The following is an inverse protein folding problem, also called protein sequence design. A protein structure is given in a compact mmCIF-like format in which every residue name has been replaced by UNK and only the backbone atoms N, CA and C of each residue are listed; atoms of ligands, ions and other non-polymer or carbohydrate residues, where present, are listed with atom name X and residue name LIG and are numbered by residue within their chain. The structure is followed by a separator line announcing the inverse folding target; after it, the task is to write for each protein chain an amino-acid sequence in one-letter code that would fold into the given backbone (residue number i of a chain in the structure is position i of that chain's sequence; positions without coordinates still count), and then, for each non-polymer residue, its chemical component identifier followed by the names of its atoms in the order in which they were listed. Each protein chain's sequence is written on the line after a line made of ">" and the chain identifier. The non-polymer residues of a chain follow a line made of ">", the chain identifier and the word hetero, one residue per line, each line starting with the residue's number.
data_IF_834601187343
#
_entry.id   IF_834601187343
#
_cell.length_a   1.000
_cell.length_b   1.000
_cell.length_c   1.000
_cell.angle_alpha   90.00
_cell.angle_beta   90.00
_cell.angle_gamma   90.00
#
_symmetry.space_group_name_H-M   'P 1'
#
loop_
_entity.id
_entity.type
_entity.pdbx_description
1 polymer ?
#
# COMPACT_ATOMS: atom_id res chain seq x y z
N UNK A 1 -0.02 -31.15 -55.93
CA UNK A 1 -0.53 -32.17 -54.44
C UNK A 1 0.88 -32.34 -53.90
N UNK A 2 1.97 -31.53 -53.69
CA UNK A 2 3.44 -31.52 -53.33
C UNK A 2 3.83 -30.92 -52.37
N UNK A 3 3.16 -29.22 -52.36
CA UNK A 3 2.94 -28.16 -51.73
C UNK A 3 2.88 -28.19 -50.19
N UNK A 4 1.64 -29.81 -49.91
CA UNK A 4 0.94 -29.78 -48.84
C UNK A 4 1.70 -30.83 -47.51
N UNK A 5 2.58 -30.88 -48.05
CA UNK A 5 3.74 -31.96 -47.17
C UNK A 5 4.57 -31.37 -46.09
N UNK A 6 4.94 -29.99 -46.68
CA UNK A 6 5.81 -28.97 -46.08
C UNK A 6 5.23 -28.28 -44.44
N UNK A 7 3.97 -28.47 -44.16
CA UNK A 7 3.80 -28.23 -43.11
C UNK A 7 3.56 -28.56 -42.13
N UNK A 8 3.65 -30.37 -42.18
CA UNK A 8 3.83 -30.80 -41.38
C UNK A 8 4.96 -31.32 -40.83
N UNK A 9 6.28 -30.43 -40.56
CA UNK A 9 7.70 -31.27 -40.36
C UNK A 9 8.18 -30.19 -39.33
N UNK A 10 7.48 -29.21 -39.15
CA UNK A 10 8.04 -27.97 -38.41
C UNK A 10 7.00 -27.60 -36.94
N UNK A 11 6.46 -28.15 -36.31
CA UNK A 11 6.08 -27.92 -34.94
C UNK A 11 7.11 -27.11 -34.07
N UNK A 12 7.15 -26.21 -34.68
CA UNK A 12 7.92 -25.06 -33.79
C UNK A 12 6.79 -24.44 -33.27
N UNK A 13 6.19 -24.86 -31.57
CA UNK A 13 5.09 -24.46 -31.39
C UNK A 13 5.30 -22.92 -30.81
N UNK A 14 5.09 -21.94 -31.50
CA UNK A 14 5.13 -20.67 -31.38
C UNK A 14 3.93 -20.22 -30.74
N UNK A 15 3.68 -19.95 -29.26
CA UNK A 15 2.59 -19.17 -28.71
C UNK A 15 2.58 -17.48 -29.28
N UNK A 16 1.17 -17.51 -30.08
CA UNK A 16 0.46 -16.32 -30.71
C UNK A 16 -0.37 -15.72 -29.48
N UNK A 17 -0.17 -14.43 -28.77
CA UNK A 17 -1.52 -14.44 -28.15
C UNK A 17 -2.35 -13.95 -28.90
N UNK A 18 -3.89 -14.44 -28.56
CA UNK A 18 -5.05 -14.19 -28.85
C UNK A 18 -5.31 -12.85 -29.57
N UNK A 19 -4.69 -11.75 -29.41
CA UNK A 19 -4.91 -10.44 -29.55
C UNK A 19 -4.18 -10.22 -31.34
N UNK A 20 -3.49 -10.89 -31.76
CA UNK A 20 -2.32 -11.15 -33.33
C UNK A 20 -3.60 -11.48 -34.23
N UNK A 21 -4.61 -12.43 -33.62
CA UNK A 21 -5.53 -12.86 -34.65
C UNK A 21 -6.78 -11.95 -35.33
N UNK A 22 -6.66 -11.06 -34.72
CA UNK A 22 -7.91 -9.69 -35.29
C UNK A 22 -7.58 -8.89 -36.27
N UNK A 23 -5.99 -8.93 -36.27
CA UNK A 23 -5.69 -7.66 -36.99
C UNK A 23 -5.39 -8.44 -38.64
N UNK A 24 -5.32 -10.00 -38.60
CA UNK A 24 -5.16 -10.39 -40.35
C UNK A 24 -6.23 -11.09 -41.14
N UNK A 25 -7.52 -10.16 -40.60
CA UNK A 25 -8.86 -10.46 -41.12
C UNK A 25 -9.41 -9.53 -41.76
N UNK A 26 -8.92 -8.65 -42.80
CA UNK A 26 -9.35 -7.62 -44.05
C UNK A 26 -9.95 -8.88 -45.02
N UNK A 27 -10.88 -9.16 -44.84
CA UNK A 27 -11.69 -10.14 -45.79
C UNK A 27 -11.94 -9.61 -47.03
N UNK A 28 -11.77 -10.03 -48.07
CA UNK A 28 -12.16 -9.31 -49.01
C UNK A 28 -13.85 -9.61 -49.36
N UNK A 29 -14.39 -8.97 -49.45
CA UNK A 29 -15.85 -8.88 -50.29
C UNK A 29 -16.24 -9.49 -51.25
N UNK A 30 -17.57 -10.43 -51.72
CA UNK A 30 -17.78 -10.86 -52.60
C UNK A 30 -18.02 -10.19 -54.12
N UNK A 31 -18.33 -8.80 -53.94
CA UNK A 31 -17.90 -8.27 -55.23
C UNK A 31 -16.35 -7.65 -55.44
N UNK A 32 -15.51 -7.39 -54.66
CA UNK A 32 -14.20 -7.31 -54.90
C UNK A 32 -13.66 -8.49 -55.67
N UNK A 33 -14.05 -10.19 -55.48
CA UNK A 33 -13.53 -10.90 -55.44
C UNK A 33 -13.63 -11.47 -56.88
N UNK A 34 -14.37 -10.19 -57.76
CA UNK A 34 -14.60 -10.65 -59.73
C UNK A 34 -14.16 -9.46 -60.32
N UNK A 35 -13.51 -8.54 -59.62
CA UNK A 35 -12.28 -7.22 -59.66
C UNK A 35 -11.19 -7.65 -59.77
N UNK A 36 -10.65 -7.56 -61.39
CA UNK A 36 -9.15 -8.03 -61.23
C UNK A 36 -8.17 -7.05 -60.20
N UNK A 37 -8.81 -6.11 -60.69
CA UNK A 37 -7.54 -4.61 -59.94
C UNK A 37 -7.86 -4.92 -58.68
N UNK A 38 -8.79 -4.92 -57.48
CA UNK A 38 -9.00 -5.09 -56.45
C UNK A 38 -8.62 -6.86 -56.12
N UNK A 39 -8.37 -7.73 -56.49
CA UNK A 39 -7.48 -8.96 -56.58
C UNK A 39 -6.09 -8.39 -56.26
N UNK A 40 -5.85 -7.65 -57.82
CA UNK A 40 -4.04 -7.36 -57.58
C UNK A 40 -3.77 -6.76 -56.37
N UNK A 41 -4.72 -5.90 -55.92
CA UNK A 41 -4.20 -5.40 -55.00
C UNK A 41 -4.21 -5.53 -53.36
N UNK A 42 -5.02 -6.53 -53.05
CA UNK A 42 -5.00 -7.32 -52.36
C UNK A 42 -4.14 -8.38 -52.34
N UNK A 43 -3.99 -8.98 -53.66
CA UNK A 43 -2.16 -9.78 -53.49
C UNK A 43 -0.88 -9.08 -52.80
N UNK A 44 -0.93 -7.99 -53.67
CA UNK A 44 0.12 -7.08 -53.14
C UNK A 44 0.45 -6.66 -51.50
N UNK A 45 -1.25 -6.08 -51.16
CA UNK A 45 -1.23 -6.11 -50.10
C UNK A 45 -0.83 -6.98 -48.57
N UNK A 46 -1.17 -8.59 -49.10
CA UNK A 46 -0.70 -10.00 -48.77
C UNK A 46 1.01 -10.10 -48.51
N UNK A 47 1.16 -9.81 -49.68
CA UNK A 47 2.74 -9.88 -50.49
C UNK A 47 3.67 -9.43 -49.51
N UNK A 48 3.31 -7.72 -48.91
CA UNK A 48 3.38 -7.04 -48.44
C UNK A 48 4.06 -7.17 -47.08
N UNK A 49 2.27 -7.72 -46.40
CA UNK A 49 2.79 -8.25 -45.00
C UNK A 49 2.97 -9.14 -44.91
N UNK A 50 3.43 -10.24 -45.53
CA UNK A 50 4.08 -11.36 -45.71
C UNK A 50 5.91 -11.26 -45.29
N UNK A 51 5.87 -10.31 -46.41
CA UNK A 51 7.33 -9.39 -45.97
C UNK A 51 7.92 -8.81 -44.57
N UNK A 52 6.49 -7.85 -43.98
CA UNK A 52 6.65 -7.27 -43.14
C UNK A 52 6.96 -8.64 -41.64
N UNK A 53 6.19 -9.50 -41.83
CA UNK A 53 5.83 -10.37 -40.63
C UNK A 53 7.05 -11.42 -40.71
N UNK A 54 7.87 -11.80 -42.31
CA UNK A 54 8.79 -12.40 -41.97
C UNK A 54 10.29 -11.38 -41.53
N UNK A 55 10.08 -10.10 -41.41
CA UNK A 55 10.88 -9.27 -41.24
C UNK A 55 10.74 -8.96 -39.69
N UNK A 56 9.60 -9.01 -39.26
CA UNK A 56 9.07 -8.90 -37.68
C UNK A 56 9.94 -10.11 -36.72
N UNK A 57 9.69 -11.23 -37.89
CA UNK A 57 10.10 -12.76 -37.16
C UNK A 57 11.68 -12.63 -37.03
N UNK A 58 12.19 -11.68 -38.43
CA UNK A 58 13.50 -12.11 -37.75
C UNK A 58 14.55 -10.94 -36.90
N UNK A 59 13.51 -10.09 -36.50
CA UNK A 59 14.22 -9.11 -36.07
C UNK A 59 13.63 -9.33 -34.15
N UNK A 60 12.35 -9.87 -33.55
CA UNK A 60 11.47 -9.19 -32.59
C UNK A 60 11.23 -10.75 -31.78
N UNK A 61 11.71 -11.80 -32.36
CA UNK A 61 11.62 -13.43 -31.71
C UNK A 61 12.83 -14.14 -32.16
N UNK A 62 13.51 -14.61 -31.04
CA UNK A 62 14.41 -15.44 -31.30
C UNK A 62 13.88 -17.34 -31.18
N UNK A 63 14.56 -17.85 -31.94
CA UNK A 63 14.20 -19.48 -32.44
C UNK A 63 14.06 -19.86 -30.62
N UNK A 64 13.19 -21.38 -30.41
CA UNK A 64 13.12 -21.48 -29.52
C UNK A 64 14.92 -22.59 -29.15
N UNK A 65 15.21 -23.04 -29.92
CA UNK A 65 16.43 -24.14 -30.28
C UNK A 65 17.09 -22.63 -30.10
N UNK A 66 17.62 -21.43 -29.94
CA UNK A 66 18.98 -20.46 -29.91
C UNK A 66 18.62 -20.41 -28.50
N UNK A 67 17.25 -20.12 -28.27
CA UNK A 67 17.00 -19.80 -26.37
C UNK A 67 17.36 -20.81 -25.39
N UNK A 68 17.35 -22.31 -26.50
CA UNK A 68 17.65 -23.29 -25.33
C UNK A 68 19.16 -23.47 -25.32
N UNK A 69 19.99 -23.37 -26.15
CA UNK A 69 21.02 -23.13 -26.47
C UNK A 69 22.02 -21.86 -25.38
N UNK A 70 21.07 -20.63 -25.44
CA UNK A 70 21.56 -19.41 -24.48
C UNK A 70 21.36 -19.88 -23.16
N UNK A 71 20.14 -20.39 -22.65
CA UNK A 71 19.98 -20.94 -21.21
C UNK A 71 21.02 -21.73 -20.80
N UNK A 72 21.16 -22.85 -21.72
CA UNK A 72 22.59 -23.85 -20.84
C UNK A 72 23.64 -23.25 -20.89
N UNK A 73 24.07 -22.12 -21.80
CA UNK A 73 25.52 -21.79 -21.95
C UNK A 73 25.44 -20.81 -19.93
N UNK A 74 24.35 -20.02 -20.47
CA UNK A 74 23.85 -19.25 -19.08
C UNK A 74 24.12 -20.02 -17.58
N UNK A 75 23.82 -21.13 -17.80
CA UNK A 75 23.95 -22.38 -16.61
C UNK A 75 25.15 -22.52 -16.52
N UNK A 76 26.17 -22.83 -17.85
CA UNK A 76 27.54 -23.24 -17.43
C UNK A 76 28.16 -21.90 -17.43
N UNK A 77 27.97 -20.72 -17.79
CA UNK A 77 28.69 -19.42 -17.33
C UNK A 77 28.60 -19.41 -15.33
N UNK A 78 27.32 -19.66 -14.81
CA UNK A 78 26.25 -19.47 -13.73
C UNK A 78 27.63 -20.12 -12.85
N UNK A 79 27.69 -21.63 -12.89
CA UNK A 79 28.23 -22.59 -12.46
C UNK A 79 30.17 -21.97 -12.38
N UNK A 80 30.77 -21.40 -13.26
CA UNK A 80 32.12 -21.03 -13.50
C UNK A 80 31.91 -20.00 -12.46
N UNK A 81 30.83 -18.23 -12.53
CA UNK A 81 31.10 -17.89 -11.40
C UNK A 81 30.81 -18.24 -9.96
N UNK A 82 30.11 -18.91 -9.81
CA UNK A 82 30.15 -19.58 -8.29
C UNK A 82 31.37 -20.31 -7.75
N UNK A 83 31.93 -20.69 -8.61
CA UNK A 83 33.01 -21.54 -8.27
C UNK A 83 34.02 -20.63 -8.18
N UNK A 84 34.04 -19.39 -9.15
CA UNK A 84 35.20 -17.99 -8.48
C UNK A 84 35.03 -17.78 -7.40
N UNK A 85 33.72 -17.24 -7.23
CA UNK A 85 33.79 -16.70 -6.19
C UNK A 85 33.64 -17.30 -5.05
N UNK A 86 33.80 -18.70 -4.74
CA UNK A 86 33.75 -19.48 -3.55
C UNK A 86 35.49 -19.62 -3.08
N UNK A 87 36.23 -19.60 -4.66
CA UNK A 87 37.60 -19.97 -4.49
C UNK A 87 38.19 -18.39 -4.31
N UNK A 88 37.79 -16.89 -4.74
CA UNK A 88 37.79 -16.03 -3.48
C UNK A 88 37.48 -15.95 -2.34
N UNK A 89 36.63 -16.44 -2.04
CA UNK A 89 36.53 -16.36 -0.47
C UNK A 89 37.13 -17.54 0.09
N UNK A 90 37.65 -17.71 -0.34
CA UNK A 90 38.97 -19.05 0.52
C UNK A 90 40.26 -18.22 0.29
N UNK A 91 40.33 -17.65 -0.73
CA UNK A 91 41.71 -16.62 -0.78
C UNK A 91 41.78 -15.15 0.05
N UNK A 92 40.51 -14.62 0.13
CA UNK A 92 40.04 -13.68 1.14
C UNK A 92 40.61 -14.14 2.36
N UNK A 93 40.11 -15.44 2.78
CA UNK A 93 39.98 -15.93 4.38
C UNK A 93 41.59 -15.96 4.75
N UNK A 94 42.31 -16.69 3.30
CA UNK A 94 43.64 -16.95 4.23
C UNK A 94 44.40 -15.85 4.26
N UNK A 95 44.54 -14.45 3.06
CA UNK A 95 45.11 -13.54 3.56
C UNK A 95 44.57 -12.53 4.95
N UNK A 96 43.75 -12.53 5.27
CA UNK A 96 43.05 -12.01 6.42
C UNK A 96 43.79 -12.52 7.55
N UNK A 97 43.66 -13.92 7.39
CA UNK A 97 44.73 -14.99 8.57
C UNK A 97 45.65 -14.70 8.31
N UNK A 98 46.30 -14.58 7.85
CA UNK A 98 48.32 -14.12 7.13
C UNK A 98 48.35 -12.69 7.81
N UNK A 99 47.49 -11.90 7.66
CA UNK A 99 47.52 -10.61 8.37
C UNK A 99 46.94 -10.56 9.60
N UNK A 100 46.41 -11.01 10.35
CA UNK A 100 46.13 -11.21 11.98
C UNK A 100 47.93 -12.17 12.53
N UNK A 101 47.95 -12.87 11.57
CA UNK A 101 49.19 -13.69 12.13
C UNK A 101 50.49 -12.54 12.14
N UNK A 102 50.64 -12.12 11.43
CA UNK A 102 51.68 -10.94 10.90
C UNK A 102 51.15 -10.00 11.91
N UNK A 103 50.50 -9.06 12.26
CA UNK A 103 49.84 -8.42 13.39
C UNK A 103 50.34 -8.81 14.57
N UNK A 104 50.25 -10.01 14.63
CA UNK A 104 50.26 -10.34 15.98
C UNK A 104 51.83 -10.26 16.78
N UNK A 105 52.52 -11.42 15.66
CA UNK A 105 53.93 -11.33 15.42
C UNK A 105 55.05 -10.17 15.80
N UNK A 106 54.14 -9.05 14.65
CA UNK A 106 55.13 -7.89 15.09
C UNK A 106 54.65 -7.25 16.57
N UNK A 107 53.34 -7.67 16.45
CA UNK A 107 52.96 -6.48 18.51
C UNK A 107 54.26 -7.75 19.05
N UNK A 108 53.82 -8.74 19.37
CA UNK A 108 54.93 -9.43 20.02
C UNK A 108 56.51 -9.37 19.85
N UNK A 109 56.62 -8.86 19.03
CA UNK A 109 58.32 -8.60 18.30
C UNK A 109 58.78 -6.85 19.17
N UNK A 110 57.23 -6.30 18.83
CA UNK A 110 57.51 -4.61 19.81
C UNK A 110 57.73 -4.67 21.50
N UNK A 111 57.21 -5.77 22.12
CA UNK A 111 57.04 -6.13 23.31
C UNK A 111 58.38 -6.51 23.68
N UNK A 112 58.99 -6.70 23.09
CA UNK A 112 60.14 -7.09 23.57
C UNK A 112 59.92 -8.76 23.81
N UNK A 113 58.84 -9.39 23.55
CA UNK A 113 59.22 -11.14 23.24
C UNK A 113 58.55 -11.35 25.24
N UNK A 114 58.20 -10.50 25.35
CA UNK A 114 57.69 -10.77 27.16
C UNK A 114 56.68 -12.12 27.48
N UNK A 115 56.34 -12.75 26.35
CA UNK A 115 55.54 -13.97 26.55
C UNK A 115 55.93 -14.78 25.61
N UNK A 116 55.90 -16.10 26.01
CA UNK A 116 56.74 -17.51 25.33
C UNK A 116 56.12 -17.48 24.13
N UNK A 117 56.79 -17.98 22.82
CA UNK A 117 56.28 -17.84 21.64
C UNK A 117 55.16 -19.29 21.30
N UNK A 118 55.09 -20.14 22.17
CA UNK A 118 54.63 -21.08 22.70
C UNK A 118 52.89 -20.65 22.57
N UNK A 119 53.04 -19.35 23.99
CA UNK A 119 51.73 -19.10 23.81
C UNK A 119 50.92 -17.58 22.85
N UNK A 120 51.97 -17.46 22.53
CA UNK A 120 51.71 -16.99 21.13
C UNK A 120 51.19 -17.57 20.14
N UNK A 121 51.56 -18.86 19.80
CA UNK A 121 51.05 -20.06 18.89
C UNK A 121 49.98 -20.27 18.97
N UNK A 122 49.78 -20.26 20.55
CA UNK A 122 47.99 -21.26 21.28
C UNK A 122 47.50 -20.13 20.96
N UNK A 123 47.87 -18.49 21.01
CA UNK A 123 46.82 -17.32 20.88
C UNK A 123 46.33 -17.73 19.18
N UNK A 124 47.33 -17.71 18.45
CA UNK A 124 47.16 -17.59 16.58
C UNK A 124 46.32 -18.62 16.49
N UNK A 125 46.42 -19.81 16.93
CA UNK A 125 45.51 -21.26 16.98
C UNK A 125 44.15 -21.30 17.28
N UNK A 126 44.21 -20.41 18.78
CA UNK A 126 42.59 -20.25 19.06
C UNK A 126 42.09 -18.92 18.37
N UNK A 127 42.67 -17.76 17.40
CA UNK A 127 42.08 -17.14 17.22
C UNK A 127 41.27 -17.82 15.70
N UNK A 128 40.31 -18.31 15.88
CA UNK A 128 39.56 -19.70 14.72
C UNK A 128 38.75 -18.31 14.04
N UNK A 129 38.54 -18.43 12.79
CA UNK A 129 38.81 -16.96 11.67
C UNK A 129 37.02 -16.71 11.34
N UNK A 130 37.27 -15.21 11.17
CA UNK A 130 35.88 -14.41 11.15
C UNK A 130 35.10 -14.76 9.62
N UNK A 131 33.92 -15.29 9.78
CA UNK A 131 33.16 -15.50 8.19
C UNK A 131 32.02 -14.35 8.12
N UNK A 132 31.99 -13.44 7.62
CA UNK A 132 31.02 -12.03 7.20
C UNK A 132 31.76 -11.50 6.20
N UNK A 133 30.78 -11.12 4.75
CA UNK A 133 31.05 -9.66 4.35
C UNK A 133 32.05 -8.99 3.92
N UNK A 134 32.72 -8.47 2.72
CA UNK A 134 33.91 -7.90 2.49
C UNK A 134 33.15 -6.24 3.05
N UNK A 135 32.15 -5.82 3.21
CA UNK A 135 31.88 -4.28 3.65
C UNK A 135 32.61 -4.04 4.63
N UNK A 136 32.84 -5.01 5.73
CA UNK A 136 32.91 -4.47 6.90
C UNK A 136 34.58 -4.42 7.35
N UNK A 137 35.59 -4.63 6.12
CA UNK A 137 36.91 -4.94 6.40
C UNK A 137 37.65 -3.52 6.33
N UNK A 138 36.91 -2.60 5.31
CA UNK A 138 37.70 -1.40 5.13
C UNK A 138 37.03 -0.41 6.08
N UNK A 139 36.13 -0.76 6.66
CA UNK A 139 36.02 0.26 8.13
C UNK A 139 36.25 -0.33 9.29
N UNK A 140 36.50 -1.71 9.48
CA UNK A 140 36.95 -2.43 10.45
C UNK A 140 38.19 -2.06 11.32
N UNK A 141 39.24 -1.37 10.44
CA UNK A 141 40.17 -0.64 10.83
C UNK A 141 40.28 0.93 11.44
N UNK A 142 39.29 1.54 12.15
CA UNK A 142 39.65 2.81 12.47
C UNK A 142 39.45 2.35 13.72
N UNK A 143 40.99 3.05 14.41
CA UNK A 143 41.96 2.61 16.00
C UNK A 143 41.08 3.02 17.08
N UNK A 144 40.20 1.93 17.17
CA UNK A 144 39.18 2.18 18.44
C UNK A 144 38.54 0.62 18.72
N UNK A 145 39.28 0.67 19.94
CA UNK A 145 39.38 -1.25 20.72
C UNK A 145 37.73 -1.49 20.99
N UNK A 146 37.21 -0.68 21.17
CA UNK A 146 35.25 -0.78 21.42
C UNK A 146 34.62 -1.30 20.07
N UNK A 147 34.84 -0.65 19.17
CA UNK A 147 34.09 -0.81 17.81
C UNK A 147 34.34 -2.95 17.72
N UNK A 148 36.25 -3.16 17.80
CA UNK A 148 36.24 -4.71 17.34
C UNK A 148 35.78 -5.27 18.76
N UNK A 149 35.33 -5.45 19.95
CA UNK A 149 34.88 -5.73 20.22
C UNK A 149 32.87 -6.22 20.48
N UNK A 150 32.45 -4.93 19.96
CA UNK A 150 31.09 -4.60 19.47
C UNK A 150 31.23 -5.95 18.22
N UNK A 151 31.79 -6.09 17.66
CA UNK A 151 31.49 -7.07 15.97
C UNK A 151 32.44 -8.30 16.52
N UNK A 152 32.61 -8.53 17.59
CA UNK A 152 33.19 -10.01 18.23
C UNK A 152 31.66 -10.52 18.81
N UNK A 153 30.96 -9.96 19.41
CA UNK A 153 29.78 -9.65 20.50
C UNK A 153 28.57 -10.05 19.10
N UNK A 154 28.95 -8.74 18.05
CA UNK A 154 27.70 -9.33 17.19
C UNK A 154 27.56 -10.56 16.39
N UNK A 155 28.91 -11.39 16.20
CA UNK A 155 29.24 -12.56 14.94
C UNK A 155 28.44 -13.59 16.06
N UNK A 156 28.95 -13.32 17.35
CA UNK A 156 28.92 -14.08 18.46
C UNK A 156 27.40 -14.76 19.02
N UNK A 157 26.56 -13.74 18.56
CA UNK A 157 25.05 -13.86 18.57
C UNK A 157 24.32 -14.14 17.51
N UNK A 158 24.52 -13.82 16.65
CA UNK A 158 24.67 -14.22 14.98
C UNK A 158 25.09 -16.06 14.76
N UNK A 159 26.43 -16.20 15.20
CA UNK A 159 26.27 -17.80 15.10
C UNK A 159 25.21 -18.51 16.25
N UNK A 160 25.60 -17.84 17.34
CA UNK A 160 24.72 -18.97 18.14
C UNK A 160 23.21 -18.82 17.90
N UNK A 161 22.62 -17.75 17.40
CA UNK A 161 21.11 -18.00 16.55
C UNK A 161 21.30 -18.92 15.89
N UNK A 162 21.91 -19.60 14.82
CA UNK A 162 21.94 -20.11 13.56
C UNK A 162 22.06 -21.50 14.10
N UNK A 163 22.48 -21.66 15.04
CA UNK A 163 22.77 -22.68 16.04
C UNK A 163 21.45 -23.47 16.44
N UNK A 164 21.02 -22.56 17.07
CA UNK A 164 19.64 -22.69 17.63
C UNK A 164 18.38 -23.06 16.42
N UNK A 165 18.32 -22.60 15.42
CA UNK A 165 17.75 -22.39 14.70
C UNK A 165 17.77 -23.52 13.78
N UNK A 166 19.11 -23.98 13.43
CA UNK A 166 19.50 -25.48 12.56
C UNK A 166 19.21 -26.99 13.75
N UNK A 167 19.36 -26.40 15.29
CA UNK A 167 18.53 -27.26 16.27
C UNK A 167 17.46 -27.43 16.16
N UNK A 168 16.35 -26.73 15.76
CA UNK A 168 15.26 -26.81 15.24
C UNK A 168 14.43 -26.14 17.01
N UNK A 169 15.20 -25.59 17.49
CA UNK A 169 14.76 -24.93 19.03
C UNK A 169 14.52 -23.63 19.10
N UNK A 170 12.92 -23.40 17.78
CA UNK A 170 12.60 -22.42 17.45
C UNK A 170 12.37 -21.05 18.38
N UNK A 171 11.40 -22.00 19.88
CA UNK A 171 11.23 -20.69 20.97
C UNK A 171 12.33 -20.45 21.42
N UNK A 172 13.35 -20.95 21.93
CA UNK A 172 14.79 -20.48 22.43
C UNK A 172 15.60 -19.90 21.41
N UNK A 173 15.36 -19.92 20.32
CA UNK A 173 15.75 -19.02 19.14
C UNK A 173 15.41 -17.68 19.10
N UNK A 174 13.62 -17.59 18.85
CA UNK A 174 12.91 -16.24 19.35
C UNK A 174 13.22 -15.41 20.44
N UNK A 175 13.27 -16.23 21.73
CA UNK A 175 13.93 -15.35 22.87
C UNK A 175 15.29 -15.06 23.05
N UNK A 176 16.02 -15.77 22.15
CA UNK A 176 17.78 -15.58 21.68
C UNK A 176 17.70 -14.13 20.97
N UNK A 177 16.84 -14.17 20.17
CA UNK A 177 16.82 -13.12 19.24
C UNK A 177 16.34 -12.06 20.02
N UNK A 178 15.22 -11.71 20.33
CA UNK A 178 14.45 -10.56 21.06
C UNK A 178 15.46 -10.20 22.33
N UNK A 179 16.50 -10.86 22.55
CA UNK A 179 17.20 -10.64 24.18
C UNK A 179 18.18 -10.03 23.95
N UNK A 180 18.72 -10.13 22.30
CA UNK A 180 20.24 -9.85 21.86
C UNK A 180 20.01 -8.01 21.62
N UNK A 181 21.71 -7.85 22.66
CA UNK A 181 21.81 -6.31 22.70
C UNK A 181 21.82 -5.52 21.61
N UNK A 182 21.51 -4.46 21.86
CA UNK A 182 21.24 -3.35 21.09
C UNK A 182 20.29 -3.51 19.71
N UNK A 183 19.82 -4.77 20.03
CA UNK A 183 18.81 -5.05 18.97
C UNK A 183 19.32 -5.96 17.87
N UNK A 184 20.60 -6.25 17.93
CA UNK A 184 21.35 -6.66 16.54
C UNK A 184 20.59 -8.14 15.85
N UNK A 185 19.72 -8.97 16.28
CA UNK A 185 19.01 -9.63 15.68
C UNK A 185 17.61 -9.97 15.46
N UNK A 186 16.78 -8.42 15.73
CA UNK A 186 15.82 -8.01 15.65
C UNK A 186 15.76 -7.21 14.09
N UNK A 187 15.90 -7.93 13.11
CA UNK A 187 16.46 -7.37 11.89
C UNK A 187 15.67 -8.22 10.74
N UNK A 188 14.85 -7.70 9.74
CA UNK A 188 14.64 -8.52 8.42
C UNK A 188 15.61 -9.51 8.00
N UNK A 189 16.52 -9.76 8.16
CA UNK A 189 17.43 -11.05 7.95
C UNK A 189 17.05 -12.65 8.76
N UNK A 190 16.96 -11.88 9.81
CA UNK A 190 16.68 -12.82 11.36
C UNK A 190 14.84 -13.35 11.19
N UNK A 191 14.38 -12.05 10.78
CA UNK A 191 12.97 -12.27 10.66
C UNK A 191 12.44 -13.81 9.33
N UNK A 192 13.27 -13.09 7.93
CA UNK A 192 13.08 -14.10 6.97
C UNK A 192 13.58 -15.27 7.08
N UNK A 193 14.75 -15.55 7.95
CA UNK A 193 15.49 -17.42 8.64
C UNK A 193 13.46 -18.26 9.31
N UNK A 194 12.76 -17.03 10.23
CA UNK A 194 11.96 -17.39 10.73
C UNK A 194 10.82 -18.06 9.50
N UNK A 195 10.35 -16.93 8.70
CA UNK A 195 9.66 -17.03 7.44
C UNK A 195 9.94 -18.04 6.94
N UNK A 196 11.19 -18.81 6.58
CA UNK A 196 11.65 -19.76 5.43
C UNK A 196 11.34 -21.07 6.57
N UNK A 197 11.19 -21.11 7.62
CA UNK A 197 10.36 -22.45 8.18
C UNK A 197 9.49 -22.92 8.31
N UNK A 198 7.92 -21.96 8.13
CA UNK A 198 7.14 -22.30 7.84
C UNK A 198 5.98 -23.14 8.90
N UNK A 199 4.75 -23.62 8.53
CA UNK A 199 3.97 -23.94 9.38
C UNK A 199 4.23 -25.39 10.34
N UNK A 200 4.43 -25.51 11.41
CA UNK A 200 4.76 -27.15 12.03
C UNK A 200 3.74 -27.54 12.72
N UNK A 201 3.50 -29.19 12.12
CA UNK A 201 2.42 -29.30 12.86
C UNK A 201 2.44 -29.61 14.60
N UNK A 202 0.99 -29.03 15.07
CA UNK A 202 1.12 -28.96 16.43
C UNK A 202 2.10 -28.09 17.01
N UNK A 203 2.61 -26.91 16.47
CA UNK A 203 3.45 -26.27 17.35
C UNK A 203 3.14 -25.08 16.98
N UNK A 204 2.88 -23.51 17.17
CA UNK A 204 3.09 -22.50 16.87
C UNK A 204 4.03 -21.75 15.75
N UNK A 205 3.36 -21.30 15.04
CA UNK A 205 4.51 -20.51 14.06
C UNK A 205 5.63 -19.95 14.06
N UNK A 206 7.23 -20.57 13.68
CA UNK A 206 7.84 -20.06 14.33
C UNK A 206 8.28 -18.29 14.20
N UNK A 207 7.54 -18.21 13.22
CA UNK A 207 7.52 -16.42 12.96
C UNK A 207 7.13 -15.82 13.80
N UNK A 208 5.71 -16.29 14.30
CA UNK A 208 4.78 -15.67 15.40
C UNK A 208 5.48 -15.63 16.50
N UNK A 209 6.16 -16.71 17.30
CA UNK A 209 6.65 -16.59 18.37
C UNK A 209 8.19 -15.69 17.94
N UNK A 210 8.67 -15.64 16.95
CA UNK A 210 9.49 -14.36 17.15
C UNK A 210 8.96 -12.80 17.26
N UNK A 211 8.15 -13.09 16.47
CA UNK A 211 6.95 -11.65 17.05
C UNK A 211 6.86 -10.68 18.36
N UNK A 212 6.07 -12.35 19.01
CA UNK A 212 5.72 -12.26 20.44
C UNK A 212 7.10 -12.07 20.97
N UNK A 213 8.04 -12.52 21.03
CA UNK A 213 9.27 -12.42 21.51
C UNK A 213 9.85 -10.94 21.58
N UNK A 214 9.76 -10.19 20.28
CA UNK A 214 10.75 -9.10 19.89
C UNK A 214 9.36 -8.02 20.73
N UNK A 215 8.38 -8.22 20.72
CA UNK A 215 7.23 -7.04 21.10
C UNK A 215 6.98 -6.95 22.78
N UNK A 216 7.83 -8.31 23.39
CA UNK A 216 7.60 -8.57 24.54
C UNK A 216 9.01 -8.04 25.38
N UNK A 217 9.53 -8.02 24.36
CA UNK A 217 10.94 -7.13 24.84
C UNK A 217 11.07 -5.79 24.46
N UNK A 218 10.21 -5.15 23.97
CA UNK A 218 10.64 -3.90 23.03
C UNK A 218 10.60 -2.55 24.35
N UNK A 219 10.38 -2.88 25.36
CA UNK A 219 9.79 -1.64 26.22
C UNK A 219 11.72 -1.83 26.96
N UNK A 220 12.69 -2.62 27.20
CA UNK A 220 13.80 -3.23 27.71
C UNK A 220 14.89 -2.31 26.34
N UNK A 221 14.67 -2.49 25.61
CA UNK A 221 15.40 -1.12 24.90
C UNK A 221 14.96 0.24 25.12
N UNK A 222 15.58 1.27 24.66
CA UNK A 222 15.10 2.53 23.95
C UNK A 222 15.11 2.96 22.97
N UNK A 223 15.29 2.01 21.80
CA UNK A 223 14.93 2.44 20.21
C UNK A 223 13.99 1.29 20.37
N UNK A 224 13.09 2.17 19.38
CA UNK A 224 11.87 1.73 18.75
C UNK A 224 12.51 0.84 18.13
N UNK A 225 10.61 -0.51 17.65
CA UNK A 225 11.30 -1.21 16.94
C UNK A 225 11.14 -0.97 15.25
N UNK A 226 11.85 -1.48 14.74
CA UNK A 226 11.74 -0.76 13.14
C UNK A 226 10.09 -1.24 12.20
N UNK A 227 9.77 0.26 11.71
CA UNK A 227 8.29 0.11 11.02
C UNK A 227 8.55 -1.22 10.30
N UNK A 228 9.20 -1.75 9.60
CA UNK A 228 8.59 -2.45 8.51
C UNK A 228 8.70 -4.11 9.60
N UNK A 229 9.55 -4.24 10.42
CA UNK A 229 9.28 -5.24 11.45
C UNK A 229 7.89 -5.14 12.05
N UNK A 230 7.44 -4.55 12.74
CA UNK A 230 6.41 -4.11 13.04
C UNK A 230 4.97 -4.43 12.26
N UNK A 231 5.29 -3.65 11.14
CA UNK A 231 3.84 -4.60 9.99
C UNK A 231 4.14 -5.59 9.48
N UNK A 232 5.21 -6.61 9.60
CA UNK A 232 5.29 -7.87 9.03
C UNK A 232 4.50 -8.59 10.46
N UNK A 233 4.95 -8.27 12.02
CA UNK A 233 4.47 -8.70 12.78
C UNK A 233 2.87 -8.82 13.33
N UNK A 234 2.38 -7.98 12.64
CA UNK A 234 0.93 -7.15 12.46
C UNK A 234 0.49 -8.48 11.52
N UNK A 235 0.61 -8.48 10.41
CA UNK A 235 0.67 -9.45 9.49
C UNK A 235 0.39 -10.32 9.84
N UNK A 236 1.19 -11.37 10.50
CA UNK A 236 1.69 -12.37 10.54
C UNK A 236 0.53 -12.60 11.69
N UNK A 237 0.63 -12.13 13.09
CA UNK A 237 -0.51 -11.94 13.99
C UNK A 237 -2.03 -12.20 13.21
N UNK A 238 -2.31 -11.11 12.50
CA UNK A 238 -3.36 -11.29 11.73
C UNK A 238 -3.96 -12.63 11.34
N UNK A 239 -2.64 -13.17 10.53
CA UNK A 239 -3.01 -14.57 9.56
C UNK A 239 -2.72 -15.42 10.62
N UNK A 240 -2.33 -15.66 11.94
CA UNK A 240 -2.64 -16.44 12.56
C UNK A 240 -3.82 -16.68 13.29
N UNK A 241 -4.99 -15.41 12.98
CA UNK A 241 -5.84 -15.48 13.74
C UNK A 241 -6.09 -15.08 15.27
N UNK A 242 -4.84 -14.31 15.73
CA UNK A 242 -4.58 -13.91 16.50
C UNK A 242 -4.45 -12.63 17.43
N UNK A 243 -5.85 -12.16 16.63
CA UNK A 243 -6.40 -10.17 17.16
C UNK A 243 -5.80 -9.99 18.64
N UNK A 244 -6.65 -11.06 19.19
CA UNK A 244 -5.59 -10.98 20.85
C UNK A 244 -4.34 -9.88 20.73
N UNK A 245 -3.52 -11.30 20.39
CA UNK A 245 -2.07 -10.13 20.12
C UNK A 245 -1.78 -8.83 20.16
N UNK A 246 -2.65 -8.96 18.39
CA UNK A 246 -2.12 -7.37 17.98
C UNK A 246 -2.61 -6.51 19.07
N UNK A 247 -3.87 -6.55 18.82
CA UNK A 247 -4.62 -5.97 20.31
C UNK A 247 -3.62 -5.49 21.62
N UNK A 248 -2.75 -6.72 21.85
CA UNK A 248 -2.16 -6.35 23.23
C UNK A 248 -1.15 -5.49 22.95
N UNK A 249 -0.33 -6.17 21.82
CA UNK A 249 0.30 -5.22 21.47
C UNK A 249 0.13 -3.85 20.93
N UNK A 250 -0.11 -3.24 20.49
CA UNK A 250 -1.18 -2.28 20.07
C UNK A 250 -1.64 -1.40 21.62
N UNK A 251 -2.06 -1.47 22.36
CA UNK A 251 -2.77 -1.25 23.59
C UNK A 251 -1.59 -0.79 24.49
N UNK A 252 -0.57 -1.75 24.28
CA UNK A 252 0.80 -1.02 25.47
C UNK A 252 1.47 -0.81 24.97
N UNK A 253 1.69 -0.29 23.78
CA UNK A 253 2.45 0.37 22.91
C UNK A 253 3.80 -0.57 22.76
N UNK A 254 3.73 -1.57 22.25
CA UNK A 254 4.69 -2.44 22.20
C UNK A 254 5.75 -2.03 20.91
N UNK A 255 4.83 -1.51 19.93
CA UNK A 255 4.94 -1.58 18.86
C UNK A 255 5.53 -0.47 18.21
N UNK A 256 6.06 -0.24 17.30
CA UNK A 256 6.34 0.91 16.81
C UNK A 256 4.88 1.49 15.21
N UNK A 257 4.52 2.77 16.01
CA UNK A 257 3.28 2.84 15.45
C UNK A 257 3.57 3.66 13.98
N UNK A 258 2.89 3.51 12.95
CA UNK A 258 3.02 3.94 11.55
C UNK A 258 1.75 4.18 10.52
N UNK A 259 1.76 4.91 9.56
CA UNK A 259 0.55 4.77 8.95
C UNK A 259 0.04 3.57 8.17
N UNK A 260 1.11 2.78 7.96
CA UNK A 260 0.95 1.47 7.24
C UNK A 260 0.31 0.42 7.90
N UNK A 261 0.91 0.63 9.16
CA UNK A 261 0.88 -0.27 10.15
C UNK A 261 -0.80 -0.24 10.79
N UNK A 262 -1.41 0.86 10.78
CA UNK A 262 -2.66 1.31 10.82
C UNK A 262 -3.49 1.11 9.83
N UNK A 263 -2.66 0.66 8.55
CA UNK A 263 -3.90 0.33 7.39
C UNK A 263 -4.14 -0.83 6.74
N UNK A 264 -2.91 -1.87 7.58
CA UNK A 264 -3.20 -3.30 7.65
C UNK A 264 -4.04 -3.40 8.58
N UNK A 265 -4.45 -3.33 9.99
CA UNK A 265 -5.23 -3.35 10.73
C UNK A 265 -6.79 -2.91 10.45
N UNK A 266 -6.83 -1.83 9.48
CA UNK A 266 -7.81 -1.10 9.37
C UNK A 266 -8.58 -1.83 8.15
N UNK A 267 -7.68 -2.61 6.98
CA UNK A 267 -7.97 -3.63 5.85
C UNK A 267 -8.14 -5.07 6.66
N UNK A 268 -7.33 -5.47 7.47
CA UNK A 268 -7.98 -6.77 8.10
C UNK A 268 -9.46 -6.68 8.29
N UNK A 269 -9.82 -5.64 9.36
CA UNK A 269 -11.30 -5.12 9.95
C UNK A 269 -12.42 -5.46 8.67
N UNK A 270 -12.17 -4.43 7.49
CA UNK A 270 -13.60 -4.06 6.54
C UNK A 270 -13.65 -5.86 6.25
N UNK A 271 -12.17 -6.54 5.76
CA UNK A 271 -12.72 -7.80 5.40
C UNK A 271 -13.38 -9.02 6.54
N UNK A 272 -13.27 -8.67 7.90
CA UNK A 272 -13.81 -9.41 8.91
C UNK A 272 -14.97 -8.95 9.85
N UNK A 273 -16.15 -9.14 9.36
CA UNK A 273 -17.19 -8.09 9.63
C UNK A 273 -17.46 -8.32 11.55
N UNK A 274 -17.13 -9.60 11.93
CA UNK A 274 -16.90 -9.59 13.26
C UNK A 274 -15.91 -9.01 14.43
N UNK A 275 -14.62 -9.00 13.65
CA UNK A 275 -14.04 -8.22 14.33
C UNK A 275 -13.44 -6.71 13.84
N UNK A 276 -14.19 -6.11 13.22
CA UNK A 276 -14.33 -4.54 12.71
C UNK A 276 -14.43 -3.75 13.51
N UNK A 277 -15.37 -3.84 14.87
CA UNK A 277 -15.23 -2.39 15.77
C UNK A 277 -14.09 -2.74 16.10
N UNK A 278 -13.35 -3.90 16.71
CA UNK A 278 -12.15 -3.92 17.46
C UNK A 278 -10.59 -3.39 16.51
N UNK A 279 -10.84 -3.93 15.00
CA UNK A 279 -9.81 -3.18 14.32
C UNK A 279 -10.44 -2.08 13.88
N UNK A 280 -10.94 -1.46 13.78
CA UNK A 280 -11.44 0.10 14.00
C UNK A 280 -10.69 0.63 14.74
N UNK A 281 -10.97 0.53 16.07
CA UNK A 281 -10.41 1.40 17.34
C UNK A 281 -8.43 1.18 18.04
N UNK A 282 -8.21 0.28 17.25
CA UNK A 282 -6.62 -0.10 17.06
C UNK A 282 -6.15 0.84 16.00
N UNK A 283 -7.01 0.05 14.80
CA UNK A 283 -6.36 1.37 13.59
C UNK A 283 -6.50 3.11 14.24
N UNK A 284 -7.59 3.11 14.88
CA UNK A 284 -7.53 4.64 15.34
C UNK A 284 -6.32 5.04 16.54
N UNK A 285 -6.03 4.35 16.96
CA UNK A 285 -4.75 4.54 17.93
C UNK A 285 -3.63 4.82 17.44
N UNK A 286 -3.75 3.83 16.38
CA UNK A 286 -2.25 3.70 15.34
C UNK A 286 -2.50 5.23 15.11
N UNK A 287 -3.46 6.08 14.12
CA UNK A 287 -3.94 7.12 13.28
C UNK A 287 -3.24 8.27 14.18
N UNK A 288 -4.01 8.37 15.17
CA UNK A 288 -3.95 9.43 16.27
C UNK A 288 -2.47 9.29 16.57
N UNK A 289 -1.81 8.74 17.18
CA UNK A 289 -0.48 8.89 17.77
C UNK A 289 0.64 9.29 17.01
N UNK A 290 0.45 8.87 15.37
CA UNK A 290 1.16 9.23 14.14
C UNK A 290 0.36 11.00 13.64
N UNK A 291 -0.49 11.25 14.25
CA UNK A 291 -1.14 12.63 13.56
C UNK A 291 -1.90 12.61 12.13
N UNK A 292 -2.27 11.13 12.35
CA UNK A 292 -3.19 11.32 10.67
C UNK A 292 -4.68 11.20 10.94
N UNK A 293 -5.09 12.12 11.45
CA UNK A 293 -6.35 12.86 11.97
C UNK A 293 -7.22 12.53 10.31
N UNK A 294 -7.39 12.63 9.54
CA UNK A 294 -7.96 12.17 8.82
C UNK A 294 -8.54 10.54 8.26
N UNK A 295 -7.52 9.56 8.57
CA UNK A 295 -7.60 8.07 8.66
C UNK A 295 -8.49 8.23 10.12
N UNK A 296 -7.95 8.50 11.24
CA UNK A 296 -8.53 8.60 12.71
C UNK A 296 -9.70 9.23 12.70
N UNK A 297 -10.54 9.66 12.13
CA UNK A 297 -11.80 10.42 12.13
C UNK A 297 -12.21 9.24 11.33
N UNK A 298 -12.64 8.72 9.72
CA UNK A 298 -13.03 7.89 9.57
C UNK A 298 -13.05 6.52 10.27
N UNK A 299 -11.82 5.90 10.94
CA UNK A 299 -12.45 5.15 11.90
C UNK A 299 -13.28 5.30 12.72
N UNK A 300 -13.23 6.39 13.46
CA UNK A 300 -14.73 7.01 14.53
C UNK A 300 -16.09 7.08 14.07
N UNK A 301 -16.23 7.47 12.27
CA UNK A 301 -16.98 7.81 11.81
C UNK A 301 -17.67 6.06 11.47
N UNK A 302 -17.07 5.41 11.10
CA UNK A 302 -17.00 3.81 10.52
C UNK A 302 -17.27 2.97 11.69
N UNK A 303 -17.02 3.31 13.18
CA UNK A 303 -17.94 3.17 14.41
C UNK A 303 -18.63 3.50 14.93
N UNK A 304 -19.36 5.06 14.37
CA UNK A 304 -20.67 5.57 14.64
C UNK A 304 -20.30 6.13 15.63
N UNK A 305 -19.28 6.19 15.84
CA UNK A 305 -18.88 7.72 17.18
C UNK A 305 -18.77 8.97 16.44
N UNK A 306 -19.87 9.39 15.98
CA UNK A 306 -20.02 10.79 15.18
C UNK A 306 -19.85 12.08 15.91
N UNK A 307 -20.39 11.66 17.24
CA UNK A 307 -20.34 12.93 18.38
C UNK A 307 -18.63 13.41 18.78
N UNK A 308 -17.86 12.36 19.05
CA UNK A 308 -16.29 12.07 18.82
C UNK A 308 -15.53 13.05 17.60
N UNK A 309 -16.24 12.21 16.82
CA UNK A 309 -15.86 12.76 15.46
C UNK A 309 -15.98 14.14 14.73
N UNK A 310 -16.74 14.92 15.19
CA UNK A 310 -17.24 16.15 15.49
C UNK A 310 -16.28 17.16 16.43
N UNK A 311 -16.44 16.71 17.89
CA UNK A 311 -15.47 17.50 18.53
C UNK A 311 -14.13 17.18 18.02
N UNK A 312 -13.54 16.51 17.25
CA UNK A 312 -11.99 16.19 16.68
C UNK A 312 -12.04 17.36 15.85
N UNK A 313 -13.08 17.42 14.90
CA UNK A 313 -13.01 18.07 13.59
C UNK A 313 -12.59 20.03 13.87
N UNK A 314 -13.90 19.84 14.98
CA UNK A 314 -13.74 21.31 15.63
C UNK A 314 -12.57 21.66 16.46
N UNK A 315 -11.84 20.33 16.94
CA UNK A 315 -10.43 21.14 17.72
C UNK A 315 -9.56 21.05 16.85
N UNK A 316 -9.35 20.21 15.16
CA UNK A 316 -8.57 20.35 14.16
C UNK A 316 -8.55 21.49 13.57
N UNK A 317 -7.36 22.20 13.36
CA UNK A 317 -7.23 23.36 12.44
C UNK A 317 -7.06 22.79 11.32
N UNK A 318 -6.42 21.39 11.02
CA UNK A 318 -6.06 21.11 9.68
C UNK A 318 -6.90 20.33 8.74
N UNK A 319 -8.12 20.15 9.34
CA UNK A 319 -9.17 19.58 8.50
C UNK A 319 -9.66 20.79 7.23
N UNK A 320 -9.88 20.55 5.97
CA UNK A 320 -10.60 21.31 4.71
C UNK A 320 -11.87 20.68 4.59
N UNK A 321 -12.44 21.33 3.97
CA UNK A 321 -14.02 20.51 3.47
C UNK A 321 -13.44 19.59 2.08
N UNK A 322 -12.67 19.79 1.59
CA UNK A 322 -12.22 18.62 0.73
C UNK A 322 -12.34 17.08 1.26
N UNK A 323 -11.61 17.39 2.34
CA UNK A 323 -11.38 16.07 3.16
C UNK A 323 -12.90 15.91 3.74
N UNK A 324 -13.50 16.62 4.29
CA UNK A 324 -15.00 16.23 4.83
C UNK A 324 -16.03 15.57 3.75
N UNK A 325 -15.62 16.09 2.71
CA UNK A 325 -16.05 15.47 1.28
C UNK A 325 -15.61 14.02 0.78
N UNK A 326 -14.00 13.65 1.11
CA UNK A 326 -13.93 12.60 0.82
C UNK A 326 -14.35 11.45 2.39
N UNK A 327 -14.77 12.21 3.40
CA UNK A 327 -15.13 11.72 4.50
C UNK A 327 -16.59 10.99 4.27
N UNK A 328 -17.60 11.80 3.62
CA UNK A 328 -18.82 11.59 3.95
C UNK A 328 -18.53 10.10 2.33
N UNK A 329 -17.86 10.80 1.60
CA UNK A 329 -17.61 9.69 0.42
C UNK A 329 -17.14 8.46 0.73
N UNK A 330 -16.27 8.21 1.92
CA UNK A 330 -15.84 6.87 2.49
C UNK A 330 -17.01 6.36 3.13
N UNK A 331 -17.70 7.05 3.98
CA UNK A 331 -18.86 6.88 5.29
C UNK A 331 -20.01 7.69 4.80
N UNK A 332 -20.63 7.47 3.60
CA UNK A 332 -21.94 7.63 3.61
C UNK A 332 -22.67 7.43 4.57
N UNK A 333 -23.05 7.84 5.94
CA UNK A 333 -23.91 8.07 6.87
C UNK A 333 -24.36 9.00 7.07
N UNK A 334 -26.13 8.86 7.26
CA UNK A 334 -27.01 9.91 7.20
C UNK A 334 -26.55 11.07 7.95
N UNK A 335 -26.26 10.10 10.02
CA UNK A 335 -26.11 11.14 10.83
C UNK A 335 -24.85 11.91 10.70
N UNK A 336 -23.85 11.71 10.55
CA UNK A 336 -22.37 12.00 9.76
C UNK A 336 -23.00 13.49 8.82
N UNK A 337 -23.48 13.32 8.31
CA UNK A 337 -23.59 13.91 6.85
C UNK A 337 -24.61 14.92 7.48
N UNK A 338 -25.61 15.14 8.34
CA UNK A 338 -26.29 16.15 9.04
C UNK A 338 -25.22 16.68 10.04
N UNK A 339 -24.89 16.18 10.65
CA UNK A 339 -23.79 16.75 11.64
C UNK A 339 -22.56 18.05 10.81
N UNK A 340 -22.52 17.72 9.79
CA UNK A 340 -21.74 18.43 9.09
C UNK A 340 -22.00 19.27 8.20
N UNK A 341 -23.70 19.28 7.90
CA UNK A 341 -24.19 20.18 7.14
C UNK A 341 -25.08 21.27 7.70
N UNK A 342 -25.66 20.82 9.22
CA UNK A 342 -26.50 21.74 9.91
C UNK A 342 -26.40 22.16 11.45
N UNK A 343 -26.40 23.31 11.34
CA UNK A 343 -26.09 24.76 12.64
C UNK A 343 -26.30 24.02 13.50
N UNK A 344 -24.94 23.74 14.40
CA UNK A 344 -25.07 23.89 15.81
C UNK A 344 -24.01 24.57 16.92
N UNK A 345 -24.78 24.84 17.77
CA UNK A 345 -24.44 26.08 19.16
C UNK A 345 -23.82 27.20 18.60
N UNK A 346 -24.69 27.90 17.50
CA UNK A 346 -24.54 29.15 16.86
C UNK A 346 -23.09 29.26 16.20
N UNK A 347 -22.72 28.12 15.78
CA UNK A 347 -21.47 27.57 14.59
C UNK A 347 -22.25 27.09 13.32
N UNK A 348 -21.92 27.92 12.29
CA UNK A 348 -21.96 27.81 10.77
C UNK A 348 -21.42 26.27 10.49
N UNK A 349 -22.55 25.52 9.91
CA UNK A 349 -22.05 24.37 9.22
C UNK A 349 -20.91 24.17 8.76
N UNK A 350 -19.88 22.75 9.00
CA UNK A 350 -19.38 23.10 8.28
C UNK A 350 -18.69 21.93 6.50
N UNK A 351 -19.87 21.75 5.98
CA UNK A 351 -19.93 21.86 4.64
C UNK A 351 -21.75 22.63 4.00
N UNK A 352 -21.33 23.12 3.41
CA UNK A 352 -22.87 23.27 2.61
C UNK A 352 -23.85 21.61 2.44
N UNK A 353 -25.08 21.99 2.71
CA UNK A 353 -26.20 20.95 2.50
C UNK A 353 -26.08 20.44 0.91
N UNK A 354 -26.32 21.40 0.57
CA UNK A 354 -26.94 21.83 -0.88
C UNK A 354 -25.46 21.20 -1.98
N UNK A 355 -24.56 21.63 -1.76
CA UNK A 355 -23.33 21.34 -2.44
C UNK A 355 -23.21 19.60 -1.93
N UNK A 356 -23.34 19.31 -0.89
CA UNK A 356 -22.91 17.80 -0.08
C UNK A 356 -24.10 17.00 -1.10
N UNK A 357 -25.42 17.37 -1.04
CA UNK A 357 -26.41 16.55 -1.95
C UNK A 357 -26.10 16.31 -3.48
N UNK A 358 -25.17 17.59 -4.06
CA UNK A 358 -25.19 17.49 -5.39
C UNK A 358 -24.02 16.45 -5.87
N UNK A 359 -22.82 16.56 -4.99
CA UNK A 359 -21.96 15.75 -4.83
C UNK A 359 -22.06 13.77 -4.82
N UNK A 360 -22.89 14.17 -3.77
CA UNK A 360 -23.58 12.71 -3.61
C UNK A 360 -24.65 12.16 -5.06
N UNK A 361 -25.32 12.70 -6.17
CA UNK A 361 -25.61 12.65 -7.01
C UNK A 361 -24.65 12.43 -8.13
N UNK A 362 -23.44 13.06 -8.28
CA UNK A 362 -22.46 13.02 -9.21
C UNK A 362 -21.43 11.86 -8.77
N UNK A 363 -21.41 11.59 -7.41
CA UNK A 363 -20.63 10.08 -7.22
C UNK A 363 -21.72 8.88 -7.31
N UNK A 364 -22.43 8.45 -8.00
CA UNK A 364 -23.06 8.15 -7.84
C UNK A 364 -24.06 7.09 -6.39
N UNK A 365 -23.61 7.99 -5.60
CA UNK A 365 -24.54 7.78 -3.83
C UNK A 365 -26.19 8.08 -3.75
N UNK A 366 -26.49 7.60 -5.19
CA UNK A 366 -28.33 8.55 -5.06
C UNK A 366 -28.89 7.90 -3.87
N UNK A 367 -28.89 6.57 -3.76
CA UNK A 367 -29.69 6.41 -2.39
C UNK A 367 -29.57 6.41 -1.30
N UNK A 368 -28.38 7.12 -0.69
CA UNK A 368 -28.14 8.10 0.37
C UNK A 368 -28.35 9.31 0.43
N UNK A 369 -28.55 10.42 -0.48
CA UNK A 369 -28.77 11.80 -1.02
C UNK A 369 -30.48 10.97 -0.84
N UNK A 370 -30.65 10.81 -1.51
CA UNK A 370 -32.59 10.39 -1.55
C UNK A 370 -33.43 10.16 -0.03
N UNK A 371 -32.18 9.19 0.55
CA UNK A 371 -32.74 9.09 1.93
C UNK A 371 -32.42 10.29 3.26
N UNK A 372 -31.30 11.34 2.85
CA UNK A 372 -31.00 12.62 3.26
C UNK A 372 -32.05 13.41 2.59
N UNK A 373 -32.37 13.95 1.73
CA UNK A 373 -33.52 14.52 1.39
C UNK A 373 -35.30 13.85 1.96
N UNK A 374 -35.04 12.50 1.81
CA UNK A 374 -36.14 12.28 2.85
C UNK A 374 -36.70 12.59 4.71
N UNK A 375 -35.31 12.83 4.86
CA UNK A 375 -35.08 13.66 6.00
C UNK A 375 -35.37 14.58 6.65
N UNK A 376 -34.86 15.43 5.89
CA UNK A 376 -35.18 16.86 5.41
C UNK A 376 -36.88 17.08 5.02
N UNK A 377 -37.35 16.42 4.43
CA UNK A 377 -38.80 16.27 3.84
C UNK A 377 -39.64 16.08 4.95
N UNK A 378 -39.72 15.83 5.90
CA UNK A 378 -40.42 15.40 6.96
C UNK A 378 -40.00 16.63 7.84
N UNK A 379 -39.42 17.52 7.90
CA UNK A 379 -39.23 18.53 8.58
C UNK A 379 -40.02 19.60 7.84
N UNK A 380 -40.79 20.90 9.40
CA UNK A 380 -41.14 21.48 8.24
C UNK A 380 -40.71 22.60 7.40
N UNK A 381 -41.48 23.73 6.70
CA UNK A 381 -41.41 24.65 6.14
C UNK A 381 -40.40 25.41 6.60
N UNK A 382 -40.28 25.67 7.88
CA UNK A 382 -39.01 26.55 8.41
C UNK A 382 -38.00 26.10 8.41
N UNK A 383 -37.59 24.98 8.23
CA UNK A 383 -36.78 24.05 8.38
C UNK A 383 -35.85 24.33 7.09
N UNK A 384 -36.42 24.07 6.30
CA UNK A 384 -36.20 24.00 4.86
C UNK A 384 -35.55 25.46 4.63
N UNK A 385 -36.86 26.87 4.99
CA UNK A 385 -35.91 27.61 4.61
C UNK A 385 -34.66 28.30 5.48
N UNK A 386 -34.64 27.55 6.90
CA UNK A 386 -33.37 28.01 7.34
C UNK A 386 -32.37 27.64 6.71
N UNK A 387 -32.63 26.11 6.28
CA UNK A 387 -31.32 25.70 5.25
C UNK A 387 -31.17 26.11 4.32
N UNK A 388 -31.81 26.31 3.65
CA UNK A 388 -31.54 27.40 2.33
C UNK A 388 -30.89 28.62 2.40
N UNK A 389 -31.44 29.63 3.35
CA UNK A 389 -31.04 30.70 3.74
C UNK A 389 -29.98 30.48 4.21
N UNK A 390 -29.39 29.82 5.28
CA UNK A 390 -28.13 29.65 6.26
C UNK A 390 -27.30 28.97 5.18
N UNK A 391 -27.33 28.51 3.96
CA UNK A 391 -26.52 27.96 3.06
C UNK A 391 -25.65 28.75 2.28
N UNK A 392 -24.94 29.58 2.63
CA UNK A 392 -23.72 30.53 2.16
C UNK A 392 -23.52 30.21 0.37
N UNK A 393 -22.99 29.04 0.38
CA UNK A 393 -22.13 28.56 -0.18
C UNK A 393 -22.66 27.99 -1.41
N UNK A 394 -23.58 27.58 -1.22
CA UNK A 394 -24.84 27.13 -2.60
C UNK A 394 -25.22 27.91 -3.32
N UNK A 395 -25.39 28.14 -4.76
CA UNK A 395 -26.08 29.30 -5.58
C UNK A 395 -27.15 28.79 -5.54
N UNK A 396 -28.45 30.25 -5.58
CA UNK A 396 -29.20 30.41 -6.13
C UNK A 396 -29.99 28.85 -7.46
N UNK A 397 -28.60 28.62 -8.50
CA UNK A 397 -28.73 28.32 -9.53
C UNK A 397 -28.93 26.65 -8.92
N UNK A 398 -28.06 25.97 -7.81
CA UNK A 398 -27.52 24.75 -7.67
C UNK A 398 -28.86 24.09 -6.58
N UNK A 399 -29.47 25.27 -6.27
CA UNK A 399 -30.60 25.15 -5.10
C UNK A 399 -31.99 25.09 -6.12
N UNK A 400 -31.79 25.22 -7.23
CA UNK A 400 -32.60 24.92 -8.45
C UNK A 400 -32.37 23.68 -8.88
N UNK A 401 -31.25 23.36 -8.82
CA UNK A 401 -30.74 22.02 -9.39
C UNK A 401 -31.39 20.82 -8.03
N UNK A 402 -30.72 21.03 -7.27
CA UNK A 402 -31.54 20.31 -5.84
C UNK A 402 -33.01 20.03 -5.84
N UNK A 403 -33.73 21.39 -6.00
CA UNK A 403 -35.68 20.96 -6.37
C UNK A 403 -35.65 20.30 -7.57
N UNK A 404 -35.12 20.08 -8.96
CA UNK A 404 -35.49 19.67 -9.96
C UNK A 404 -35.11 18.01 -9.73
N UNK A 405 -33.95 17.58 -8.42
CA UNK A 405 -33.42 16.62 -8.36
C UNK A 405 -34.81 16.08 -7.19
N UNK A 406 -35.05 16.70 -6.27
CA UNK A 406 -36.22 16.61 -5.47
C UNK A 406 -37.87 16.05 -6.56
N UNK A 407 -37.78 16.71 -7.02
CA UNK A 407 -39.24 16.61 -8.53
C UNK A 407 -39.16 15.37 -9.09
N UNK A 408 -37.73 14.62 -9.39
CA UNK A 408 -37.49 13.73 -10.14
C UNK A 408 -37.57 12.18 -9.26
N UNK A 409 -37.37 12.78 -8.26
CA UNK A 409 -37.17 11.64 -7.11
C UNK A 409 -38.64 11.34 -6.28
N UNK A 410 -39.75 12.07 -6.91
CA UNK A 410 -40.62 12.08 -6.04
C UNK A 410 -41.31 13.14 -5.00
N UNK A 411 -40.18 13.91 -4.32
CA UNK A 411 -40.46 15.08 -3.33
C UNK A 411 -41.45 16.25 -3.79
N UNK A 412 -41.84 16.49 -4.23
CA UNK A 412 -42.67 17.11 -5.02
C UNK A 412 -42.68 18.57 -3.67
N UNK A 413 -43.66 18.18 -2.66
CA UNK A 413 -43.06 19.51 -1.49
C UNK A 413 -42.26 19.72 -1.17
N UNK A 414 -41.36 19.17 -0.97
CA UNK A 414 -40.04 19.07 -1.02
C UNK A 414 -39.32 20.39 -1.95
N UNK A 415 -40.03 19.83 -3.22
CA UNK A 415 -39.40 20.92 -4.17
C UNK A 415 -39.86 22.43 -4.58
N UNK A 416 -41.27 21.95 -3.90
CA UNK A 416 -42.47 23.52 -4.61
C UNK A 416 -41.55 24.58 -3.57
N UNK A 417 -41.34 23.75 -2.05
CA UNK A 417 -41.36 24.59 -0.94
C UNK A 417 -39.37 25.35 -1.39
N UNK A 418 -38.35 24.49 -1.77
CA UNK A 418 -37.26 24.79 -2.34
C UNK A 418 -37.60 26.14 -3.04
N UNK A 419 -38.18 25.58 -4.31
CA UNK A 419 -38.79 26.94 -5.34
C UNK A 419 -39.54 27.79 -4.76
N UNK A 420 -40.30 28.23 -3.69
CA UNK A 420 -41.10 29.55 -3.46
C UNK A 420 -40.23 29.81 -2.39
N UNK A 421 -39.11 29.51 -1.62
CA UNK A 421 -38.41 30.44 -0.88
C UNK A 421 -37.42 30.86 -1.77
N UNK A 422 -36.82 30.42 -2.84
CA UNK A 422 -35.73 30.99 -4.12
C UNK A 422 -36.31 32.13 -4.57
N UNK A 423 -37.45 32.06 -5.15
CA UNK A 423 -38.44 33.22 -5.42
C UNK A 423 -38.72 34.32 -4.33
N UNK A 424 -39.25 34.11 -3.47
CA UNK A 424 -38.59 35.22 -2.14
C UNK A 424 -37.75 35.45 -2.11
N UNK A 425 -36.55 34.82 -2.28
CA UNK A 425 -35.31 35.75 -2.41
C UNK A 425 -35.37 36.60 -3.33
N UNK A 426 -35.30 36.49 -4.65
CA UNK A 426 -35.24 37.18 -6.08
C UNK A 426 -36.46 38.30 -6.44
N UNK A 427 -36.96 38.87 -5.52
CA UNK A 427 -37.84 39.82 -5.59
C UNK A 427 -38.83 40.24 -6.95
N UNK A 428 -38.95 38.63 -7.70
CA UNK A 428 -39.66 39.11 -8.47
C UNK A 428 -41.10 38.24 -8.18
N UNK A 429 -42.43 39.53 -7.96
CA UNK A 429 -43.31 39.24 -7.86
C UNK A 429 -43.83 38.40 -9.68
N UNK A 430 -44.09 37.97 -9.51
CA UNK A 430 -45.61 37.20 -10.85
C UNK A 430 -46.02 38.23 -11.86
N UNK A 431 -45.21 39.06 -12.40
CA UNK A 431 -46.44 39.98 -13.37
C UNK A 431 -47.53 38.42 -13.99
N UNK A 432 -48.43 38.42 -13.86
CA UNK A 432 -49.52 37.52 -14.47
C UNK A 432 -49.58 38.56 -16.14
N UNK A 433 -49.08 37.67 -17.04
CA UNK A 433 -49.40 38.12 -18.49
C UNK A 433 -50.43 38.15 -18.67
N UNK A 434 -51.40 39.35 -18.07
CA UNK A 434 -53.00 39.58 -18.37
C UNK A 434 -53.37 41.15 -18.00
N UNK A 435 -52.30 41.74 -17.90
CA UNK A 435 -52.38 43.52 -17.79
C UNK A 435 -51.38 44.01 -18.45
N UNK A 436 -52.02 43.89 -19.97
CA UNK A 436 -51.78 45.11 -21.18
C UNK A 436 -52.05 46.18 -20.51
N UNK A 437 -50.39 46.61 -20.00
CA UNK A 437 -50.35 48.15 -19.84
C UNK A 437 -48.75 48.91 -20.83
N UNK A 438 -49.17 49.58 -21.49
CA UNK A 438 -48.76 50.57 -22.40
C UNK A 438 -47.41 50.87 -22.58
N UNK A 439 -46.42 50.25 -22.73
CA UNK A 439 -44.96 51.28 -22.90
C UNK A 439 -44.92 52.15 -23.35
N UNK A 440 -44.87 53.58 -22.71
CA UNK A 440 -44.86 54.53 -23.65
C UNK A 440 -43.49 55.08 -23.71
N UNK A 441 -42.56 55.13 -24.99
CA UNK A 441 -41.41 55.62 -25.13
C UNK A 441 -41.15 57.00 -24.42
N UNK A 442 -40.13 57.28 -23.65
CA UNK A 442 -39.21 58.48 -23.07
C UNK A 442 -38.05 58.93 -24.26
N UNK A 443 -38.60 59.42 -25.48
CA UNK A 443 -37.27 60.46 -26.12
C UNK A 443 -36.13 61.68 -25.24
N UNK A 444 -35.11 60.65 -24.66
CA UNK A 444 -33.99 61.64 -24.17
C UNK A 444 -33.55 62.52 -25.22
N UNK A 445 -33.98 63.93 -25.16
CA UNK A 445 -33.34 64.92 -25.74
C UNK A 445 -32.37 65.59 -24.53
#
# INVERSE_FOLDING_TARGET
>A
MENLKFWQKSLQHWCITREEQSNLKQRMTLQDSVNLEALNKHKQYLEDTYIKLKQDMSTMYVPAQKKAELDEEKVVLLNRRDMAENLNKDLQFRHQRLQVISHTLTSWMKQNMRMSFQDVMERIRKTKAIYGDNNIVDELFEDDPNKTKEAIVMLHYIERFNDLISLGEYERAACFAANSPKRILQNTSTMNKFKAIGKIRGKPLPLLLFFEAIFNTSQAFKRPINADLTMEGIKCGLSEERLDLVTHWVTQEKLTFSEKAGDIIFAYGEQHTYHKPRCLALAQIIYNECGLHRKALLCLCKQGQIHEAMEHIQQSKDINTDDLIQLITACPQIDLIRCLTQERNEKPPFLSFGLAVLHMFSVDMKKVAVRLLQEVSKGGKDVIEHLVMSDLFCSLEKWQEIANICLQNGFKNLSNDIMSILRSQAGVSEISEDDTTNIMEHVFW
#
